data_IF_315769553657
#
_entry.id   IF_315769553657
#
_cell.length_a   1.000
_cell.length_b   1.000
_cell.length_c   1.000
_cell.angle_alpha   90.00
_cell.angle_beta   90.00
_cell.angle_gamma   90.00
#
_symmetry.space_group_name_H-M   'P 1'
#
loop_
_entity.id
_entity.type
_entity.pdbx_description
1 polymer ?
#
# COMPACT_ATOMS: atom_id res chain seq x y z
N UNK A 1 -1.85 -11.71 2.33
CA UNK A 1 -2.81 -11.36 0.91
C UNK A 1 -4.10 -10.87 1.73
N UNK A 2 -4.82 -11.69 2.08
CA UNK A 2 -5.96 -11.58 3.04
C UNK A 2 -6.20 -11.10 4.51
N UNK A 3 -4.87 -11.19 5.14
CA UNK A 3 -4.55 -10.99 6.67
C UNK A 3 -3.61 -9.80 6.76
N UNK A 4 -3.50 -8.93 6.27
CA UNK A 4 -1.96 -7.69 5.88
C UNK A 4 -2.64 -6.72 5.99
N UNK A 5 -2.26 -5.62 6.56
CA UNK A 5 -2.50 -3.91 5.99
C UNK A 5 -2.08 -3.54 4.90
N UNK A 6 -1.34 -4.45 4.38
CA UNK A 6 -0.29 -3.84 3.22
C UNK A 6 -1.11 -4.31 1.91
N UNK A 7 -0.85 -3.64 0.91
CA UNK A 7 -1.96 -3.23 -0.56
C UNK A 7 -0.80 -4.20 -1.58
N UNK A 8 -1.15 -4.89 -2.00
CA UNK A 8 -0.47 -5.45 -3.19
C UNK A 8 -0.69 -5.72 -4.66
N UNK A 9 0.30 -5.51 -5.61
CA UNK A 9 -0.72 -5.28 -7.19
C UNK A 9 0.65 -6.10 -7.58
N UNK A 10 0.37 -7.17 -8.79
CA UNK A 10 1.10 -7.85 -9.27
C UNK A 10 1.27 -7.30 -11.03
N UNK A 11 2.41 -7.01 -11.09
CA UNK A 11 2.97 -6.62 -12.52
C UNK A 11 3.50 -7.47 -13.19
N UNK A 12 2.94 -7.54 -14.52
CA UNK A 12 3.72 -8.28 -15.95
C UNK A 12 4.50 -7.33 -17.26
N UNK A 13 5.50 -7.61 -16.54
CA UNK A 13 6.81 -6.51 -16.57
C UNK A 13 7.56 -7.13 -18.26
N UNK A 14 6.46 -7.84 -18.95
CA UNK A 14 7.12 -8.56 -20.33
C UNK A 14 6.72 -9.93 -20.91
N UNK A 15 6.89 -9.57 -22.46
CA UNK A 15 6.45 -10.83 -22.90
C UNK A 15 6.91 -12.48 -22.56
N UNK A 16 8.45 -12.41 -22.15
CA UNK A 16 9.36 -13.27 -22.40
C UNK A 16 9.40 -13.65 -20.94
N UNK A 17 9.14 -14.50 -20.01
CA UNK A 17 9.40 -14.75 -18.55
C UNK A 17 10.81 -14.86 -18.16
N UNK A 18 11.77 -15.46 -19.67
CA UNK A 18 13.08 -15.45 -19.25
C UNK A 18 14.37 -14.76 -20.20
N UNK A 19 14.73 -13.37 -20.15
CA UNK A 19 14.89 -12.81 -21.31
C UNK A 19 16.63 -13.54 -21.20
N UNK A 20 17.01 -12.99 -21.91
CA UNK A 20 18.73 -13.00 -22.59
C UNK A 20 18.99 -12.16 -21.19
N UNK A 21 20.50 -12.04 -20.42
CA UNK A 21 20.79 -11.27 -19.45
C UNK A 21 21.16 -10.10 -20.35
N UNK A 22 21.59 -9.92 -21.47
CA UNK A 22 22.17 -8.69 -22.62
C UNK A 22 20.96 -7.93 -22.44
N UNK A 23 19.69 -8.21 -22.33
CA UNK A 23 18.42 -7.09 -22.59
C UNK A 23 18.48 -7.00 -20.83
N UNK A 24 19.28 -7.23 -20.17
CA UNK A 24 18.30 -6.78 -18.86
C UNK A 24 18.55 -5.46 -18.44
N UNK A 25 19.11 -4.66 -19.18
CA UNK A 25 19.78 -3.09 -18.62
C UNK A 25 18.81 -2.49 -19.26
N UNK A 26 18.25 -2.70 -20.53
CA UNK A 26 17.12 -2.10 -21.47
C UNK A 26 15.70 -2.01 -19.88
N UNK A 27 15.24 -3.57 -20.18
CA UNK A 27 14.08 -3.92 -19.12
C UNK A 27 14.36 -2.76 -17.96
N UNK A 28 15.59 -3.02 -16.97
CA UNK A 28 15.90 -1.75 -16.10
C UNK A 28 15.32 -0.45 -16.33
N UNK A 29 15.55 0.02 -17.68
CA UNK A 29 15.79 1.70 -17.69
C UNK A 29 14.53 1.72 -18.35
N UNK A 30 13.48 0.96 -18.70
CA UNK A 30 11.79 1.31 -19.17
C UNK A 30 11.19 0.87 -17.89
N UNK A 31 11.72 0.48 -16.82
CA UNK A 31 10.86 0.55 -15.54
C UNK A 31 10.95 0.98 -14.21
N UNK A 32 12.12 1.98 -14.28
CA UNK A 32 13.01 2.36 -13.38
C UNK A 32 12.25 3.27 -12.55
N UNK A 33 11.41 4.50 -13.30
CA UNK A 33 10.97 5.33 -13.33
C UNK A 33 9.33 5.23 -12.71
N UNK A 34 8.25 3.98 -13.16
CA UNK A 34 7.31 3.60 -12.67
C UNK A 34 7.73 2.86 -11.55
N UNK A 35 8.65 2.23 -10.99
CA UNK A 35 9.40 1.51 -9.93
C UNK A 35 8.84 2.46 -8.82
N UNK A 36 10.16 3.39 -9.72
CA UNK A 36 10.71 4.77 -8.36
C UNK A 36 9.00 5.31 -7.98
N UNK A 37 8.55 5.44 -8.86
CA UNK A 37 7.52 6.43 -8.88
C UNK A 37 5.70 5.51 -7.81
N UNK A 38 6.42 4.27 -8.08
CA UNK A 38 5.49 3.51 -7.44
C UNK A 38 5.92 3.01 -6.12
N UNK A 39 6.83 3.03 -5.14
CA UNK A 39 7.28 3.17 -4.29
C UNK A 39 7.00 4.40 -3.31
N UNK A 40 7.02 5.64 -4.03
CA UNK A 40 6.54 7.15 -3.46
C UNK A 40 5.05 6.86 -3.53
N UNK A 41 3.97 5.95 -3.52
CA UNK A 41 2.75 5.61 -3.63
C UNK A 41 2.54 5.21 -2.21
N UNK A 42 3.71 4.56 -1.17
CA UNK A 42 3.55 4.52 -0.22
C UNK A 42 3.13 5.14 0.91
N UNK A 43 3.45 7.06 0.12
CA UNK A 43 3.68 7.88 1.41
C UNK A 43 2.03 8.76 1.44
N UNK A 44 1.47 8.53 0.03
CA UNK A 44 -0.01 9.28 -0.44
C UNK A 44 -0.97 8.37 0.65
N UNK A 45 -2.03 9.01 1.08
CA UNK A 45 -2.94 9.14 2.13
C UNK A 45 -2.53 9.48 3.43
N UNK A 46 -3.15 8.95 4.84
CA UNK A 46 -3.20 9.29 6.29
C UNK A 46 -2.22 8.21 6.84
N UNK A 47 -1.39 8.94 7.87
CA UNK A 47 -0.41 8.35 8.80
C UNK A 47 -1.12 8.93 9.87
N UNK A 48 -0.47 8.63 11.39
CA UNK A 48 -0.78 8.57 12.75
C UNK A 48 -0.62 7.99 13.82
N UNK A 49 -0.52 7.85 14.89
CA UNK A 49 -0.43 7.43 16.10
C UNK A 49 -1.97 7.02 16.79
N UNK A 50 -2.38 6.44 17.33
CA UNK A 50 -3.58 6.20 18.33
C UNK A 50 -3.04 6.06 19.52
N UNK A 51 -3.52 6.91 20.55
CA UNK A 51 -3.18 6.97 21.67
C UNK A 51 -4.45 7.03 22.53
N UNK A 52 -4.47 6.68 23.93
CA UNK A 52 -5.57 6.89 24.88
C UNK A 52 -5.97 8.40 25.55
N UNK A 53 -6.34 8.50 26.60
CA UNK A 53 -6.68 10.07 26.94
C UNK A 53 -5.37 10.57 27.99
N UNK A 54 -4.49 9.65 28.18
CA UNK A 54 -3.13 9.61 28.82
C UNK A 54 -1.55 9.65 28.20
N UNK A 55 -2.18 9.53 26.57
CA UNK A 55 -0.78 10.18 25.88
C UNK A 55 -0.29 8.74 25.45
N UNK A 56 -0.76 7.54 25.88
CA UNK A 56 -0.30 6.28 25.60
C UNK A 56 -0.65 5.28 24.20
N UNK A 57 0.26 4.94 23.24
CA UNK A 57 0.23 4.41 22.26
C UNK A 57 -0.80 3.09 22.14
N UNK A 58 -2.01 3.12 21.47
CA UNK A 58 -3.12 2.10 21.73
C UNK A 58 -2.46 0.94 20.25
N UNK A 59 -2.57 -0.16 20.25
CA UNK A 59 -1.92 -1.21 19.45
C UNK A 59 -3.34 -2.29 19.02
N UNK A 60 -3.29 -1.88 18.50
CA UNK A 60 -4.74 -3.22 17.18
C UNK A 60 -5.74 -2.58 17.02
N UNK A 61 -5.92 -1.09 16.92
CA UNK A 61 -6.68 -0.54 17.21
C UNK A 61 -7.21 -0.62 15.74
N UNK A 62 -8.66 -0.72 15.32
CA UNK A 62 -9.00 -0.69 14.14
C UNK A 62 -9.44 0.58 13.40
N UNK A 63 -9.11 0.68 12.49
CA UNK A 63 -9.26 1.84 11.77
C UNK A 63 -9.97 2.03 10.37
N UNK A 64 -11.42 2.13 10.33
CA UNK A 64 -11.93 2.09 8.93
C UNK A 64 -12.31 3.43 8.36
N UNK A 65 -12.27 3.43 7.45
CA UNK A 65 -12.88 5.20 6.04
C UNK A 65 -13.90 4.65 5.52
N UNK A 66 -14.81 6.12 5.67
CA UNK A 66 -15.90 6.08 4.65
C UNK A 66 -15.98 6.78 3.85
N UNK A 67 -16.45 6.53 2.24
CA UNK A 67 -17.10 7.09 1.66
C UNK A 67 -18.29 7.51 0.89
N UNK A 68 -18.15 8.48 -0.22
CA UNK A 68 -19.94 9.11 -0.61
C UNK A 68 -19.84 8.29 -1.98
N UNK A 69 -21.06 7.88 -2.08
CA UNK A 69 -21.28 6.79 -3.33
C UNK A 69 -22.69 6.90 -3.14
N UNK A 70 -23.21 7.69 -4.41
CA UNK A 70 -24.19 8.31 -4.84
C UNK A 70 -25.16 8.98 -3.56
N UNK A 71 -24.58 9.75 -3.01
CA UNK A 71 -25.44 10.15 -1.85
C UNK A 71 -25.30 9.84 -0.64
N UNK A 72 -24.54 8.48 -0.37
CA UNK A 72 -24.64 7.83 0.78
C UNK A 72 -23.46 7.48 1.36
N UNK A 73 -22.85 7.35 2.75
CA UNK A 73 -21.85 6.97 3.19
C UNK A 73 -21.68 5.29 3.14
N UNK A 74 -20.75 4.89 2.76
CA UNK A 74 -20.55 3.53 2.92
C UNK A 74 -18.78 3.18 3.43
N UNK A 75 -18.70 2.41 4.07
CA UNK A 75 -17.38 1.42 4.22
C UNK A 75 -17.05 1.19 3.25
N UNK A 76 -15.29 1.58 3.38
CA UNK A 76 -14.02 0.73 2.35
C UNK A 76 -14.34 -0.06 2.78
N UNK A 77 -14.66 -1.65 2.20
CA UNK A 77 -14.38 -3.11 2.81
C UNK A 77 -12.83 -3.73 2.88
N UNK A 78 -12.07 -2.88 3.44
CA UNK A 78 -10.83 -3.23 3.92
C UNK A 78 -10.40 -1.98 5.56
N UNK A 79 -10.57 -3.11 6.23
CA UNK A 79 -10.38 -3.19 7.78
C UNK A 79 -8.54 -2.55 7.92
N UNK A 80 -8.18 -1.79 8.75
CA UNK A 80 -6.40 -1.55 8.81
C UNK A 80 -6.69 -1.57 10.36
N UNK A 81 -5.32 -2.67 11.06
CA UNK A 81 -4.79 -2.50 12.35
C UNK A 81 -3.99 -1.57 12.74
N UNK A 82 -3.79 -1.00 13.73
CA UNK A 82 -2.58 -0.43 14.05
C UNK A 82 -1.81 -1.32 14.64
N UNK A 83 -0.64 -1.13 14.58
CA UNK A 83 0.49 -1.80 14.45
C UNK A 83 1.58 -0.97 15.58
N UNK A 84 2.43 -2.04 16.36
CA UNK A 84 3.74 -1.42 17.24
C UNK A 84 4.67 -0.50 15.78
N UNK A 85 5.32 0.57 16.36
CA UNK A 85 6.11 0.93 15.72
C UNK A 85 6.87 0.65 16.58
N UNK A 86 8.06 0.21 16.01
CA UNK A 86 9.37 -0.48 16.68
C UNK A 86 10.39 0.97 16.65
#
# INVERSE_FOLDING_TARGET
YLASNCFELTLELGCRKFPPGKDLPHFWNENKNALINFMWQTHVGIKGIINNEDGEPIFNATIKVYQLVNDNWEYIDHDMASSKSY
#
